data_IF_096200968218
#
_entry.id   IF_096200968218
#
_cell.length_a   1.000
_cell.length_b   1.000
_cell.length_c   1.000
_cell.angle_alpha   90.00
_cell.angle_beta   90.00
_cell.angle_gamma   90.00
#
_symmetry.space_group_name_H-M   'P 1'
#
loop_
_entity.id
_entity.type
_entity.pdbx_description
1 polymer ?
#
# COMPACT_ATOMS: atom_id res chain seq x y z
N UNK A 1 -12.23 40.26 16.42
CA UNK A 1 -13.13 39.20 17.03
C UNK A 1 -12.94 38.08 16.25
N UNK A 2 -11.95 37.30 15.78
CA UNK A 2 -12.12 36.18 14.95
C UNK A 2 -10.86 34.95 15.49
N UNK A 3 -10.16 35.28 16.99
CA UNK A 3 -9.22 34.72 17.71
C UNK A 3 -9.82 33.22 18.38
N UNK A 4 -10.58 32.59 18.05
CA UNK A 4 -11.03 31.51 18.45
C UNK A 4 -11.07 30.28 17.85
N UNK A 5 -10.76 30.07 16.96
CA UNK A 5 -10.80 29.08 15.77
C UNK A 5 -9.47 28.39 15.28
N UNK A 6 -8.68 28.34 16.38
CA UNK A 6 -7.52 27.84 15.98
C UNK A 6 -6.45 27.72 17.45
N UNK A 7 -7.03 26.83 18.66
CA UNK A 7 -6.19 27.17 19.85
C UNK A 7 -5.61 26.18 20.04
N UNK A 8 -5.19 25.20 18.86
CA UNK A 8 -4.18 24.37 19.27
C UNK A 8 -3.57 24.18 17.87
N UNK A 9 -3.50 24.87 16.58
CA UNK A 9 -3.19 24.87 15.50
C UNK A 9 -2.88 26.43 14.71
N UNK A 10 -1.76 26.57 14.78
CA UNK A 10 -0.88 27.74 14.03
C UNK A 10 -1.68 28.22 12.28
N UNK A 11 -2.03 27.24 11.61
CA UNK A 11 -1.85 27.28 10.39
C UNK A 11 -2.93 25.90 9.46
N UNK A 12 -3.71 26.14 8.63
CA UNK A 12 -4.39 25.15 7.78
C UNK A 12 -3.58 23.87 7.61
N UNK A 13 -2.48 24.23 6.67
CA UNK A 13 -2.04 23.51 6.55
C UNK A 13 -1.05 22.59 7.19
N UNK A 14 -1.03 22.80 8.45
CA UNK A 14 -0.80 21.70 9.90
C UNK A 14 -1.73 21.02 10.40
N UNK A 15 -2.69 21.41 10.12
CA UNK A 15 -4.32 20.52 10.25
C UNK A 15 -4.19 19.59 9.07
N UNK A 16 -4.21 20.45 7.65
CA UNK A 16 -4.14 18.80 7.06
C UNK A 16 -2.71 17.86 7.01
N UNK A 17 -1.88 18.48 7.44
CA UNK A 17 -0.53 17.62 7.67
C UNK A 17 -1.16 16.50 8.63
N UNK A 18 -1.06 16.99 9.89
CA UNK A 18 -1.37 15.85 10.55
C UNK A 18 -3.00 15.10 10.49
N UNK A 19 -4.02 15.44 9.74
CA UNK A 19 -4.88 14.83 9.67
C UNK A 19 -4.48 13.38 8.79
N UNK A 20 -3.62 13.85 7.38
CA UNK A 20 -3.13 13.23 6.57
C UNK A 20 -2.29 12.43 7.07
N UNK A 21 -1.54 12.52 7.66
CA UNK A 21 -0.44 11.85 9.38
C UNK A 21 -1.24 10.91 10.10
N UNK A 22 -2.41 11.11 10.87
CA UNK A 22 -3.34 9.82 11.53
C UNK A 22 -3.12 9.14 10.32
N UNK A 23 -3.94 9.27 9.36
CA UNK A 23 -5.13 8.46 8.40
C UNK A 23 -4.20 7.74 8.12
N UNK A 24 -2.99 8.35 7.42
CA UNK A 24 -2.16 7.16 6.77
C UNK A 24 -1.00 6.34 7.52
N UNK A 25 -0.80 6.87 8.97
CA UNK A 25 -0.01 5.90 9.70
C UNK A 25 -0.60 4.68 9.89
N UNK A 26 -2.29 5.49 10.41
CA UNK A 26 -3.16 3.54 10.76
C UNK A 26 -3.33 2.89 9.26
N UNK A 27 -3.58 3.82 8.75
CA UNK A 27 -3.76 2.80 7.13
C UNK A 27 -2.85 2.16 6.17
N UNK A 28 -1.57 2.39 6.27
CA UNK A 28 -0.76 1.94 5.40
C UNK A 28 -0.49 0.54 6.06
N UNK A 29 -0.17 0.35 7.51
CA UNK A 29 0.50 -0.68 8.31
C UNK A 29 -0.54 -2.24 7.74
N UNK A 30 -2.02 -1.93 7.77
CA UNK A 30 -3.28 -2.60 7.61
C UNK A 30 -3.19 -2.77 6.36
N UNK A 31 -3.31 -1.78 5.39
CA UNK A 31 -3.10 -2.22 4.02
C UNK A 31 -1.79 -3.03 3.41
N UNK A 32 -0.79 -3.17 3.87
CA UNK A 32 0.45 -3.98 3.77
C UNK A 32 0.31 -5.22 4.19
N UNK A 33 -0.27 -5.33 5.77
CA UNK A 33 -0.37 -6.82 5.57
C UNK A 33 -1.55 -7.55 5.17
N UNK A 34 -2.47 -7.07 4.92
CA UNK A 34 -3.53 -7.51 4.27
C UNK A 34 -3.56 -8.18 3.06
N UNK A 35 -2.13 -8.02 1.96
CA UNK A 35 -1.76 -8.72 1.00
C UNK A 35 -0.85 -9.40 1.48
N UNK A 36 -0.09 -9.35 2.20
CA UNK A 36 1.49 -10.02 2.88
C UNK A 36 1.07 -11.14 4.03
N UNK A 37 -0.27 -11.26 4.84
CA UNK A 37 -0.23 -12.45 5.59
C UNK A 37 -1.88 -12.53 5.70
N UNK A 38 -2.07 -14.10 5.27
CA UNK A 38 -3.67 -14.90 5.20
C UNK A 38 -3.80 -14.82 6.27
N UNK A 39 -3.84 -14.55 7.66
CA UNK A 39 -4.28 -14.93 8.93
C UNK A 39 -5.08 -13.24 9.10
N UNK A 40 -4.76 -12.02 8.62
CA UNK A 40 -4.83 -11.13 8.58
C UNK A 40 -6.49 -10.85 8.43
N UNK A 41 -7.47 -10.55 9.02
CA UNK A 41 -8.90 -9.99 9.18
C UNK A 41 -9.13 -8.61 9.64
N UNK A 42 -10.57 -8.33 9.68
CA UNK A 42 -11.41 -7.19 9.87
C UNK A 42 -10.81 -6.59 11.05
N UNK A 43 -10.81 -7.53 12.01
CA UNK A 43 -10.21 -6.95 13.64
C UNK A 43 -8.92 -6.09 13.47
N UNK A 44 -8.15 -6.59 13.03
CA UNK A 44 -6.69 -6.50 12.78
C UNK A 44 -6.58 -5.28 12.35
N UNK A 45 -7.30 -5.29 11.14
CA UNK A 45 -7.89 -3.86 10.40
C UNK A 45 -8.31 -2.51 11.23
N UNK A 46 -9.33 -3.07 11.67
CA UNK A 46 -9.98 -1.88 12.82
C UNK A 46 -9.20 -1.72 13.50
N UNK A 47 -8.86 -2.49 14.31
CA UNK A 47 -7.68 -2.12 15.90
C UNK A 47 -6.48 -1.60 15.22
N UNK A 48 -5.83 -1.57 14.21
CA UNK A 48 -4.62 -1.25 13.72
C UNK A 48 -4.75 0.01 13.09
N UNK A 49 -5.92 0.70 12.68
CA UNK A 49 -6.64 1.60 12.63
C UNK A 49 -6.74 2.88 13.51
N UNK A 50 -7.26 2.22 14.41
CA UNK A 50 -7.61 2.78 15.65
C UNK A 50 -6.59 3.31 16.41
N UNK A 51 -5.38 2.27 16.28
CA UNK A 51 -4.33 2.45 16.87
C UNK A 51 -3.08 3.55 16.42
N UNK A 52 -3.17 3.41 15.27
CA UNK A 52 -2.07 4.91 14.59
C UNK A 52 -3.18 6.06 14.88
N UNK A 53 -4.46 6.09 14.82
CA UNK A 53 -5.39 7.37 14.66
C UNK A 53 -5.06 7.80 16.08
N UNK A 54 -5.08 6.85 17.09
CA UNK A 54 -4.92 7.11 18.87
C UNK A 54 -3.78 7.78 18.64
N UNK A 55 -2.52 7.33 18.38
CA UNK A 55 -0.93 7.46 18.71
C UNK A 55 -0.62 9.20 17.99
N UNK A 56 -1.14 8.90 16.40
CA UNK A 56 -1.16 10.50 16.04
C UNK A 56 -2.12 11.51 16.90
N UNK A 57 -2.91 11.31 17.55
CA UNK A 57 -3.87 12.51 18.37
C UNK A 57 -2.48 12.73 19.47
N UNK A 58 -2.12 11.39 20.45
CA UNK A 58 -1.16 11.64 21.22
C UNK A 58 -0.16 12.02 20.80
N UNK A 59 0.60 11.94 20.20
CA UNK A 59 1.98 12.53 18.99
C UNK A 59 1.85 14.08 19.22
N UNK A 60 0.60 14.15 18.79
CA UNK A 60 0.37 16.31 18.47
C UNK A 60 0.21 16.74 20.31
N UNK A 61 -0.41 16.20 20.98
CA UNK A 61 -0.62 16.83 22.08
C UNK A 61 0.77 16.55 22.72
N UNK A 62 1.82 15.69 22.47
CA UNK A 62 2.91 15.42 23.60
C UNK A 62 4.53 16.47 23.52
N UNK A 63 4.37 16.52 21.45
CA UNK A 63 5.20 16.75 20.57
C UNK A 63 4.35 17.93 19.36
N UNK A 64 3.87 19.28 19.32
CA UNK A 64 3.37 19.74 18.71
C UNK A 64 3.87 20.39 18.05
N UNK A 65 4.77 20.97 17.94
CA UNK A 65 6.03 21.69 16.96
C UNK A 65 6.71 20.62 15.87
N UNK A 66 6.45 19.41 16.14
CA UNK A 66 7.51 18.66 15.34
C UNK A 66 6.57 18.41 13.91
N UNK A 67 7.30 18.24 12.95
CA UNK A 67 6.84 17.68 11.45
C UNK A 67 5.79 16.12 12.11
N UNK A 68 5.01 15.82 11.66
CA UNK A 68 4.58 14.71 11.32
C UNK A 68 5.35 13.37 10.49
N UNK A 69 5.74 14.00 9.60
CA UNK A 69 6.91 12.58 8.80
C UNK A 69 7.71 12.19 9.72
N UNK A 70 8.27 12.96 10.63
CA UNK A 70 9.56 12.33 11.75
C UNK A 70 8.48 11.01 12.37
N UNK A 71 7.59 11.63 12.70
CA UNK A 71 6.88 10.34 13.56
C UNK A 71 5.98 9.04 12.89
N UNK A 72 6.10 9.27 11.08
CA UNK A 72 5.45 8.30 10.45
C UNK A 72 5.93 6.91 10.63
N UNK A 73 7.46 6.64 11.21
CA UNK A 73 8.10 5.39 11.66
C UNK A 73 7.24 4.44 12.86
N UNK A 74 7.05 5.42 13.42
CA UNK A 74 6.05 5.33 15.31
C UNK A 74 4.94 4.94 15.09
N UNK A 75 4.44 5.63 14.14
CA UNK A 75 2.50 5.35 14.04
C UNK A 75 2.64 3.90 13.15
N UNK A 76 3.41 4.02 12.73
CA UNK A 76 3.74 2.89 11.55
C UNK A 76 3.85 1.47 12.66
N UNK A 77 4.61 1.64 13.34
CA UNK A 77 4.86 0.54 14.38
C UNK A 77 3.93 0.64 15.15
N UNK A 78 3.19 1.14 15.85
CA UNK A 78 1.83 1.29 16.34
C UNK A 78 0.89 0.47 16.02
N UNK A 79 0.49 0.82 14.86
CA UNK A 79 -0.31 0.85 13.76
C UNK A 79 -0.23 -0.77 13.63
N UNK A 80 0.99 -1.40 13.15
CA UNK A 80 1.16 -2.54 12.99
C UNK A 80 1.52 -3.42 14.19
N UNK A 81 1.58 -3.21 15.38
CA UNK A 81 1.36 -3.59 16.81
C UNK A 81 -0.12 -3.88 16.44
N UNK A 82 -0.67 -2.87 16.86
CA UNK A 82 -2.75 -2.94 17.01
C UNK A 82 -3.48 -4.19 15.96
N UNK A 83 -2.50 -3.67 14.36
CA UNK A 83 -3.27 -4.79 13.68
C UNK A 83 -2.74 -6.22 14.04
N UNK A 84 -1.56 -6.76 14.86
CA UNK A 84 -1.25 -7.93 14.88
C UNK A 84 -2.16 -8.64 16.48
N UNK A 85 -2.19 -7.61 17.42
CA UNK A 85 -3.33 -7.86 18.45
C UNK A 85 -4.55 -8.25 17.90
N UNK A 86 -4.80 -7.28 17.36
CA UNK A 86 -6.14 -7.47 16.62
C UNK A 86 -6.47 -8.83 15.97
N UNK A 87 -5.70 -9.14 15.05
CA UNK A 87 -5.94 -10.40 14.34
C UNK A 87 -5.88 -11.55 15.11
N UNK A 88 -5.23 -11.42 16.32
CA UNK A 88 -5.21 -12.68 16.93
C UNK A 88 -6.49 -12.33 18.41
N UNK A 89 -7.09 -11.64 18.62
CA UNK A 89 -8.41 -11.45 19.27
C UNK A 89 -9.35 -11.83 18.66
N UNK A 90 -9.43 -12.22 17.63
CA UNK A 90 -10.53 -12.72 16.27
C UNK A 90 -10.13 -14.14 15.59
N UNK A 91 -11.40 -14.97 15.70
CA UNK A 91 -10.61 -16.24 14.83
C UNK A 91 -10.68 -15.86 13.42
N UNK A 92 -10.09 -16.96 12.59
CA UNK A 92 -9.37 -16.56 11.48
C UNK A 92 -10.11 -16.58 10.33
N UNK A 93 -10.51 -16.15 9.38
CA UNK A 93 -11.23 -16.21 8.35
C UNK A 93 -11.33 -17.49 7.99
N UNK A 94 -12.96 -17.78 7.07
CA UNK A 94 -12.87 -18.88 6.66
C UNK A 94 -12.08 -19.63 5.29
N UNK A 95 -11.90 -20.67 5.99
CA UNK A 95 -10.87 -21.45 4.90
C UNK A 95 -10.93 -21.39 3.21
N UNK A 96 -12.42 -21.67 3.26
CA UNK A 96 -13.15 -21.63 1.92
C UNK A 96 -12.59 -20.16 1.20
N UNK A 97 -13.44 -19.22 2.24
CA UNK A 97 -13.08 -17.34 1.73
C UNK A 97 -11.15 -17.87 1.49
N UNK A 98 -10.33 -17.73 2.01
CA UNK A 98 -9.06 -17.87 1.84
C UNK A 98 -8.91 -18.60 0.67
N UNK A 99 -8.92 -19.47 0.61
CA UNK A 99 -8.86 -20.53 -1.14
C UNK A 99 -9.06 -19.90 -1.90
N UNK A 100 -10.39 -19.22 -1.86
CA UNK A 100 -10.89 -18.64 -2.85
C UNK A 100 -10.30 -17.53 -3.37
N UNK A 101 -9.85 -16.87 -2.24
CA UNK A 101 -9.32 -15.53 -2.55
C UNK A 101 -7.88 -15.86 -3.27
N UNK A 102 -7.54 -17.04 -2.71
CA UNK A 102 -5.74 -16.90 -3.12
C UNK A 102 -5.61 -17.88 -4.76
N UNK A 103 -6.53 -18.20 -5.01
CA UNK A 103 -6.48 -19.00 -6.17
C UNK A 103 -7.09 -17.61 -7.58
N UNK A 104 -7.68 -17.15 -6.67
CA UNK A 104 -8.04 -15.75 -8.08
C UNK A 104 -6.79 -14.55 -7.81
N UNK A 105 -6.03 -14.43 -6.54
CA UNK A 105 -5.28 -12.87 -6.50
C UNK A 105 -3.71 -13.48 -6.13
N UNK A 106 -3.89 -14.68 -6.20
CA UNK A 106 -1.97 -15.38 -5.99
C UNK A 106 -0.90 -14.39 -5.65
N UNK A 107 -1.19 -13.90 -3.98
CA UNK A 107 -0.67 -13.00 -2.99
C UNK A 107 0.98 -13.75 -2.80
N UNK A 108 1.88 -12.28 -2.80
CA UNK A 108 2.89 -13.04 -2.38
C UNK A 108 3.14 -12.73 -0.56
N UNK A 109 4.10 -13.80 -0.28
CA UNK A 109 4.34 -12.87 1.64
C UNK A 109 3.97 -14.34 2.21
N UNK A 110 3.35 -14.08 3.56
CA UNK A 110 3.04 -15.36 4.80
C UNK A 110 1.77 -16.23 3.63
N UNK A 111 1.33 -16.79 3.08
CA UNK A 111 0.28 -17.33 2.43
C UNK A 111 0.85 -18.72 2.15
N UNK A 112 1.82 -19.32 2.98
CA UNK A 112 2.04 -20.61 2.52
C UNK A 112 1.22 -21.83 2.73
N UNK A 113 0.46 -21.41 3.70
CA UNK A 113 -0.50 -22.74 4.63
C UNK A 113 -1.52 -22.79 3.58
N UNK A 114 -2.01 -21.57 2.94
CA UNK A 114 -3.50 -21.67 2.03
C UNK A 114 -2.76 -21.97 0.86
N UNK A 115 -1.60 -22.07 0.36
CA UNK A 115 -0.85 -22.24 -0.56
C UNK A 115 -1.20 -23.68 -0.94
N UNK A 116 -0.65 -23.69 -0.11
CA UNK A 116 -0.41 -25.52 0.03
C UNK A 116 -1.68 -25.97 -0.17
N UNK A 117 -2.89 -26.03 0.38
CA UNK A 117 -4.24 -26.23 0.19
C UNK A 117 -5.20 -25.70 -1.24
N UNK A 118 -4.42 -24.86 -1.19
CA UNK A 118 -5.39 -24.50 -2.22
C UNK A 118 -4.67 -25.27 -4.03
N UNK A 119 -3.63 -25.59 -3.55
CA UNK A 119 -2.74 -26.36 -5.17
C UNK A 119 -3.66 -27.86 -4.96
N UNK A 120 -3.43 -28.42 -3.78
CA UNK A 120 -4.04 -29.33 -3.32
C UNK A 120 -5.80 -29.24 -4.03
N UNK A 121 -6.17 -28.74 -3.87
CA UNK A 121 -7.46 -28.82 -4.67
C UNK A 121 -7.53 -28.29 -5.92
N UNK A 122 -7.07 -27.63 -6.31
CA UNK A 122 -6.72 -27.15 -7.36
C UNK A 122 -5.19 -27.41 -8.23
N UNK A 123 -5.33 -28.23 -8.41
CA UNK A 123 -3.35 -28.61 -9.15
C UNK A 123 -3.20 -27.97 -10.57
N UNK A 124 -3.99 -27.15 -10.74
CA UNK A 124 -3.48 -26.41 -11.99
C UNK A 124 -3.27 -24.88 -11.84
N UNK A 125 -2.99 -24.43 -10.79
CA UNK A 125 -2.31 -23.54 -9.76
C UNK A 125 -1.35 -23.38 -9.92
N UNK A 126 -0.87 -22.31 -10.50
CA UNK A 126 0.81 -22.07 -10.03
C UNK A 126 0.56 -21.04 -9.35
N UNK A 127 1.76 -21.00 -8.33
CA UNK A 127 2.55 -20.05 -7.41
C UNK A 127 2.50 -18.63 -8.25
N UNK A 128 2.85 -17.40 -7.80
CA UNK A 128 3.06 -16.36 -8.32
C UNK A 128 4.89 -16.68 -7.91
N UNK A 129 5.59 -16.49 -8.61
CA UNK A 129 7.21 -16.85 -8.46
C UNK A 129 8.06 -15.26 -9.14
N UNK A 130 7.09 -14.46 -9.51
CA UNK A 130 7.44 -13.34 -10.24
C UNK A 130 7.68 -12.15 -9.16
N UNK A 131 7.88 -11.98 -8.19
CA UNK A 131 8.25 -11.54 -6.93
C UNK A 131 9.29 -10.06 -7.18
N UNK A 132 10.63 -10.73 -7.47
CA UNK A 132 11.52 -9.88 -7.51
C UNK A 132 10.95 -8.73 -9.35
N UNK A 133 10.50 -9.18 -9.88
CA UNK A 133 10.18 -8.71 -11.32
C UNK A 133 8.94 -7.31 -10.89
N UNK A 134 7.88 -7.75 -9.98
CA UNK A 134 7.03 -6.94 -9.80
C UNK A 134 7.77 -5.83 -8.13
N UNK A 135 8.27 -5.93 -7.64
CA UNK A 135 9.18 -5.31 -6.69
C UNK A 135 9.82 -4.14 -7.53
N UNK A 136 10.70 -4.61 -8.48
CA UNK A 136 11.20 -3.73 -9.57
C UNK A 136 10.31 -2.34 -10.46
N UNK A 137 9.28 -3.50 -10.86
CA UNK A 137 8.48 -2.63 -11.35
C UNK A 137 7.63 -1.78 -10.41
N UNK A 138 6.81 -2.38 -9.31
CA UNK A 138 6.94 -0.91 -8.72
C UNK A 138 7.52 0.22 -8.09
N UNK A 139 9.06 -0.13 -7.86
CA UNK A 139 10.04 1.16 -7.90
C UNK A 139 10.11 1.61 -8.91
N UNK A 140 9.79 1.25 -10.35
CA UNK A 140 10.08 2.43 -11.38
C UNK A 140 8.57 3.12 -11.47
N UNK A 141 7.46 1.95 -11.28
CA UNK A 141 6.09 2.68 -11.30
C UNK A 141 6.44 3.98 -10.13
N UNK A 142 6.68 3.53 -8.71
CA UNK A 142 6.92 5.20 -8.26
C UNK A 142 7.79 6.60 -8.79
N UNK A 143 8.66 6.22 -9.39
CA UNK A 143 9.61 7.16 -9.99
C UNK A 143 8.74 7.50 -11.33
N UNK A 144 7.78 6.90 -12.08
CA UNK A 144 7.18 7.02 -13.12
C UNK A 144 5.86 7.95 -12.51
N UNK A 145 5.03 8.06 -11.61
CA UNK A 145 4.39 8.53 -10.71
C UNK A 145 4.63 9.99 -10.43
N UNK A 146 5.45 10.28 -9.61
CA UNK A 146 6.36 11.47 -8.88
C UNK A 146 7.06 11.92 -10.24
N UNK A 147 7.02 11.65 -11.57
CA UNK A 147 7.73 12.63 -12.62
C UNK A 147 6.35 13.00 -12.97
N UNK A 148 4.83 12.00 -13.34
CA UNK A 148 4.17 12.94 -13.93
C UNK A 148 3.57 13.79 -12.83
N UNK A 149 3.57 13.76 -11.58
CA UNK A 149 3.04 15.24 -10.37
C UNK A 149 4.19 16.18 -10.83
N UNK A 150 5.25 16.02 -10.70
CA UNK A 150 6.70 16.97 -10.90
C UNK A 150 6.53 17.62 -12.16
N UNK A 151 6.22 17.08 -13.25
CA UNK A 151 6.24 18.05 -14.49
C UNK A 151 5.32 19.24 -14.58
N UNK A 152 4.00 19.37 -14.40
CA UNK A 152 2.89 20.24 -14.10
C UNK A 152 3.66 21.53 -13.12
N UNK A 153 4.36 20.88 -12.24
CA UNK A 153 5.03 21.79 -11.55
C UNK A 153 6.02 22.80 -11.49
N UNK A 154 7.08 22.13 -12.61
CA UNK A 154 8.31 22.82 -13.38
C UNK A 154 7.41 23.50 -14.67
N UNK A 155 6.57 23.13 -15.24
CA UNK A 155 5.99 24.01 -16.12
C UNK A 155 4.91 25.01 -15.45
N UNK A 156 5.09 25.33 -14.47
CA UNK A 156 3.94 26.38 -13.94
C UNK A 156 4.95 27.33 -13.18
N UNK A 157 6.16 26.40 -12.82
CA UNK A 157 7.62 27.80 -12.12
C UNK A 157 8.73 27.82 -13.46
N UNK A 158 8.16 27.70 -14.77
CA UNK A 158 8.80 27.62 -15.87
C UNK A 158 10.32 27.77 -15.85
N UNK A 159 10.69 26.32 -15.15
CA UNK A 159 12.18 25.82 -15.22
C UNK A 159 12.26 24.70 -16.03
N UNK A 160 13.03 25.59 -17.63
CA UNK A 160 13.05 24.46 -18.50
C UNK A 160 13.79 22.93 -18.36
N UNK A 161 15.35 23.51 -17.60
CA UNK A 161 15.80 22.04 -17.67
C UNK A 161 14.97 20.99 -16.57
N UNK A 162 14.17 21.51 -15.47
CA UNK A 162 13.45 20.52 -14.87
C UNK A 162 12.36 19.77 -15.59
N UNK A 163 12.15 20.57 -16.36
CA UNK A 163 10.99 19.68 -17.35
C UNK A 163 11.44 18.99 -18.72
N UNK A 164 12.29 19.48 -18.91
CA UNK A 164 12.34 18.24 -20.04
C UNK A 164 13.70 17.26 -18.99
N UNK A 165 14.33 16.91 -18.37
CA UNK A 165 14.44 16.14 -17.94
C UNK A 165 13.78 14.99 -17.04
N UNK A 166 12.73 15.75 -16.83
CA UNK A 166 11.35 15.05 -16.30
C UNK A 166 10.79 14.42 -17.46
N UNK A 167 10.23 15.41 -18.23
CA UNK A 167 10.10 14.32 -19.36
C UNK A 167 10.60 13.18 -20.16
N UNK A 168 12.05 13.47 -20.44
CA UNK A 168 13.08 12.23 -20.60
C UNK A 168 12.91 11.30 -19.71
N UNK A 169 12.83 11.53 -18.11
CA UNK A 169 13.36 10.25 -17.35
C UNK A 169 11.22 9.61 -17.16
N UNK A 170 10.44 10.38 -17.53
CA UNK A 170 9.17 10.04 -18.07
C UNK A 170 8.99 8.97 -19.41
N UNK A 171 9.31 9.54 -20.25
CA UNK A 171 9.99 8.56 -21.37
C UNK A 171 10.41 7.00 -21.07
N UNK A 172 11.85 7.59 -20.22
CA UNK A 172 12.37 6.08 -20.20
C UNK A 172 11.88 5.33 -19.12
N UNK A 173 10.89 5.32 -18.11
CA UNK A 173 10.51 4.77 -17.24
C UNK A 173 8.98 4.13 -17.91
N UNK A 174 8.59 5.07 -18.77
CA UNK A 174 7.24 4.11 -19.51
C UNK A 174 7.72 3.33 -20.40
N UNK A 175 8.99 3.41 -21.18
CA UNK A 175 9.34 1.97 -22.02
C UNK A 175 9.84 0.75 -20.70
N UNK A 176 10.71 1.62 -19.97
CA UNK A 176 10.88 0.31 -19.06
C UNK A 176 9.64 -0.36 -18.66
N UNK A 177 8.83 0.04 -17.96
CA UNK A 177 7.51 -0.55 -17.48
C UNK A 177 6.30 -1.73 -18.44
N UNK A 178 6.54 -0.48 -19.91
CA UNK A 178 5.79 -1.34 -21.47
C UNK A 178 6.46 -2.88 -21.22
N UNK A 179 7.99 -2.54 -21.09
CA UNK A 179 8.48 -4.09 -21.91
C UNK A 179 8.59 -5.02 -20.30
N UNK A 180 8.75 -4.26 -18.93
CA UNK A 180 8.30 -5.50 -17.39
C UNK A 180 7.49 -5.79 -17.45
N UNK A 181 6.59 -5.11 -17.23
CA UNK A 181 5.11 -5.39 -16.62
C UNK A 181 3.94 -4.72 -17.49
N UNK A 182 3.72 -4.36 -18.95
CA UNK A 182 2.91 -4.73 -19.56
C UNK A 182 2.80 -5.95 -20.36
N UNK A 183 4.13 -6.20 -20.79
CA UNK A 183 4.01 -7.09 -22.24
C UNK A 183 3.77 -8.56 -21.78
N UNK A 184 4.66 -8.78 -20.05
CA UNK A 184 4.26 -9.82 -19.48
C UNK A 184 3.05 -10.23 -18.51
N UNK A 185 2.21 -9.29 -18.77
CA UNK A 185 0.87 -9.21 -17.53
C UNK A 185 -0.15 -9.41 -18.45
N UNK A 186 -0.22 -9.38 -20.21
CA UNK A 186 -0.89 -9.17 -20.91
C UNK A 186 -0.63 -11.33 -21.40
N UNK A 187 0.31 -11.67 -21.18
CA UNK A 187 0.66 -12.90 -21.32
C UNK A 187 0.29 -14.01 -20.35
N UNK A 188 0.54 -13.12 -18.50
CA UNK A 188 -0.10 -13.97 -17.90
C UNK A 188 -1.79 -14.15 -17.91
N UNK A 189 -2.31 -13.05 -18.00
CA UNK A 189 -3.83 -12.95 -18.16
C UNK A 189 -4.23 -13.62 -18.90
N UNK A 190 -3.63 -14.27 -20.42
CA UNK A 190 -4.22 -15.06 -20.70
C UNK A 190 -4.21 -16.68 -20.29
N UNK A 191 -3.21 -16.95 -20.11
CA UNK A 191 -2.93 -18.27 -19.06
C UNK A 191 -4.18 -18.28 -18.05
N UNK A 192 -4.08 -16.88 -17.06
CA UNK A 192 -4.82 -16.96 -16.47
C UNK A 192 -6.22 -17.43 -16.74
N UNK A 193 -6.84 -16.94 -17.91
CA UNK A 193 -8.20 -16.95 -18.20
C UNK A 193 -8.50 -18.81 -19.00
N UNK A 194 -7.21 -19.04 -19.33
CA UNK A 194 -7.55 -20.21 -19.50
C UNK A 194 -7.49 -21.47 -18.27
N UNK A 195 -6.63 -20.98 -17.08
CA UNK A 195 -6.36 -21.84 -16.07
C UNK A 195 -7.81 -21.52 -15.10
N UNK A 196 -8.70 -20.13 -15.11
CA UNK A 196 -10.02 -20.25 -14.86
C UNK A 196 -10.98 -21.14 -15.02
N UNK A 197 -11.35 -21.25 -16.76
CA UNK A 197 -12.40 -22.01 -17.71
C UNK A 197 -12.01 -23.49 -17.26
N UNK A 198 -11.06 -23.69 -16.61
CA UNK A 198 -10.60 -25.52 -16.41
C UNK A 198 -11.47 -25.42 -14.39
N UNK A 199 -11.40 -24.32 -13.76
CA UNK A 199 -12.02 -24.56 -12.57
C UNK A 199 -13.63 -23.84 -12.25
N UNK A 200 -14.09 -23.40 -13.18
CA UNK A 200 -15.36 -23.23 -13.94
C UNK A 200 -16.50 -24.41 -14.09
#
# INVERSE_FOLDING_TARGET
MYKRQGFFLKDINEIFQWIVGALFGGYIAANVLKWHWWRFNGEGYFWGMTAGVVAAIVMKFTVPDAWVLYFFPVLFGVSLIGCIIGTYSAPATDEETLINFYVNVRPWGCWKPIQEKAIARYPHIQANKNFKRDAFNVAIGIIWQCTLTIIPMYLVVREQLGLWSSIALLLITTLILRKTWYKPLCKEEARYNEEMKQIR
#
